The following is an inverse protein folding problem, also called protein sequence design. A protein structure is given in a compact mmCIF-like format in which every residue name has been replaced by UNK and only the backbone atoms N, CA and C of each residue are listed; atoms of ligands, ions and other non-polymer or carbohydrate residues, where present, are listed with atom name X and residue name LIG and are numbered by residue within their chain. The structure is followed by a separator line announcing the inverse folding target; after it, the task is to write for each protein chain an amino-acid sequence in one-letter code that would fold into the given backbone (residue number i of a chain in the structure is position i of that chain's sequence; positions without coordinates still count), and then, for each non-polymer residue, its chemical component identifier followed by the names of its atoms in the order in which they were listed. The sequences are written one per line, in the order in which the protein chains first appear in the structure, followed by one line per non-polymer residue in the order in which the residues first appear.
data_IF_986013407543
#
_entry.id   IF_986013407543
#
_cell.length_a   1.000
_cell.length_b   1.000
_cell.length_c   1.000
_cell.angle_alpha   90.00
_cell.angle_beta   90.00
_cell.angle_gamma   90.00
#
_symmetry.space_group_name_H-M   'P 1'
#
loop_
_entity.id
_entity.type
_entity.pdbx_description
1 polymer ?
#
# COMPACT_ATOMS: atom_id res chain seq x y z
N UNK A 1 -3.53 -7.57 17.14
CA UNK A 1 -3.66 -7.85 15.51
C UNK A 1 -5.07 -7.90 15.96
N UNK A 2 -6.15 -7.29 16.75
CA UNK A 2 -7.52 -8.22 15.81
C UNK A 2 -8.23 -7.88 14.60
N UNK A 3 -7.78 -6.95 13.62
CA UNK A 3 -7.66 -6.62 12.05
C UNK A 3 -7.34 -7.90 11.75
N UNK A 4 -6.50 -8.99 12.01
CA UNK A 4 -6.51 -10.38 11.13
C UNK A 4 -7.58 -11.05 11.13
N UNK A 5 -8.61 -10.96 11.92
CA UNK A 5 -10.08 -11.94 12.13
C UNK A 5 -10.81 -11.18 11.28
N UNK A 6 -11.02 -9.74 10.66
CA UNK A 6 -11.81 -9.12 9.90
C UNK A 6 -11.13 -7.76 9.07
N UNK A 7 -10.48 -8.38 8.47
CA UNK A 7 -9.86 -7.44 7.44
C UNK A 7 -10.55 -6.57 6.97
N UNK A 8 -11.26 -6.89 6.05
CA UNK A 8 -12.31 -6.20 5.51
C UNK A 8 -12.87 -5.74 6.07
N UNK A 9 -13.03 -5.38 7.44
CA UNK A 9 -14.43 -4.87 7.97
C UNK A 9 -13.45 -4.00 8.59
N UNK A 10 -11.99 -4.39 8.99
CA UNK A 10 -11.88 -3.20 9.78
C UNK A 10 -11.38 -1.80 8.80
N UNK A 11 -10.80 -1.91 7.54
CA UNK A 11 -10.53 -1.56 6.15
C UNK A 11 -11.47 -0.73 6.21
N UNK A 12 -12.86 -1.32 5.84
CA UNK A 12 -14.20 -0.44 5.65
C UNK A 12 -14.51 0.40 7.09
N UNK A 13 -14.33 -0.23 8.25
CA UNK A 13 -14.13 0.66 9.53
C UNK A 13 -13.78 2.40 9.61
N UNK A 14 -12.39 2.06 8.95
CA UNK A 14 -11.60 3.17 8.68
C UNK A 14 -11.32 4.28 7.51
N UNK A 15 -12.24 3.75 6.63
CA UNK A 15 -12.95 4.67 5.67
C UNK A 15 -12.00 4.02 4.48
N UNK A 16 -11.82 3.06 4.43
CA UNK A 16 -10.17 2.36 3.58
C UNK A 16 -11.31 0.96 2.95
N UNK A 17 -10.40 0.35 2.46
CA UNK A 17 -11.24 -1.04 1.50
C UNK A 17 -9.84 -2.24 1.41
N UNK A 18 -9.86 -3.20 1.14
CA UNK A 18 -8.98 -4.44 1.10
C UNK A 18 -9.41 -5.28 0.27
N UNK A 19 -8.27 -5.55 -0.67
CA UNK A 19 -8.61 -6.38 -1.61
C UNK A 19 -7.57 -7.67 -1.64
N UNK A 20 -7.95 -8.80 -1.41
CA UNK A 20 -7.25 -10.26 -2.24
C UNK A 20 -6.99 -10.45 -3.32
N UNK A 21 -5.96 -10.90 -4.14
CA UNK A 21 -5.68 -11.34 -5.39
C UNK A 21 -5.99 -12.95 -5.45
N UNK A 22 -6.91 -13.51 -6.02
CA UNK A 22 -6.64 -14.87 -5.57
C UNK A 22 -6.62 -16.08 -6.83
N UNK A 23 -5.65 -16.99 -6.65
CA UNK A 23 -5.42 -17.63 -8.29
C UNK A 23 -5.64 -19.54 -7.57
N UNK A 24 -6.65 -19.99 -8.21
CA UNK A 24 -6.71 -21.31 -8.31
C UNK A 24 -7.43 -21.55 -6.85
N UNK A 25 -7.91 -20.72 -5.88
CA UNK A 25 -8.64 -20.80 -4.97
C UNK A 25 -7.63 -20.10 -3.70
N UNK A 26 -6.34 -20.25 -4.34
CA UNK A 26 -5.62 -19.25 -3.32
C UNK A 26 -5.24 -18.04 -3.26
N UNK A 27 -5.02 -17.16 -1.76
CA UNK A 27 -4.69 -16.31 -1.95
C UNK A 27 -3.34 -16.00 -2.29
N UNK A 28 -2.52 -15.30 -3.37
CA UNK A 28 -1.23 -14.95 -3.86
C UNK A 28 -0.84 -13.53 -4.10
N UNK A 29 -1.87 -12.84 -2.92
CA UNK A 29 -1.61 -11.35 -2.89
C UNK A 29 -2.37 -10.28 -2.41
N UNK A 30 -2.04 -9.08 -1.84
CA UNK A 30 -3.48 -8.41 -0.93
C UNK A 30 -2.71 -7.24 -1.53
N UNK A 31 -3.54 -6.12 -1.41
CA UNK A 31 -3.42 -4.68 -0.99
C UNK A 31 -4.84 -4.45 -0.02
N UNK A 32 -4.25 -2.96 0.81
CA UNK A 32 -5.56 -2.00 0.81
C UNK A 32 -4.99 -0.87 1.42
N UNK A 33 -5.79 0.09 1.18
CA UNK A 33 -5.56 1.27 1.99
C UNK A 33 -6.45 1.88 2.63
N UNK A 34 -6.14 2.83 3.44
CA UNK A 34 -6.96 3.94 4.24
C UNK A 34 -6.93 5.02 3.90
N UNK A 35 -8.12 6.20 4.17
CA UNK A 35 -7.70 8.18 4.64
C UNK A 35 -6.10 8.52 4.74
N UNK A 36 -5.65 8.93 4.53
CA UNK A 36 -4.28 9.72 4.49
C UNK A 36 -4.44 10.66 5.90
N UNK A 37 -3.35 10.68 6.88
CA UNK A 37 -3.59 11.66 7.82
C UNK A 37 -2.84 13.04 6.94
N UNK A 38 -2.37 13.05 6.06
CA UNK A 38 -1.86 14.17 5.64
C UNK A 38 -2.79 14.89 4.57
N UNK A 39 -4.01 15.07 4.71
CA UNK A 39 -4.90 15.97 4.11
C UNK A 39 -5.92 14.69 3.19
N UNK A 40 -6.39 15.80 1.66
CA UNK A 40 -6.94 14.46 0.99
C UNK A 40 -6.32 14.02 0.02
N UNK A 41 -5.59 12.67 0.56
CA UNK A 41 -5.13 11.70 -0.09
C UNK A 41 -5.64 10.29 0.78
N UNK A 42 -4.75 8.92 0.12
CA UNK A 42 -5.25 8.04 0.89
C UNK A 42 -3.59 7.18 0.96
N UNK A 43 -3.80 6.65 2.07
CA UNK A 43 -2.39 5.40 2.68
C UNK A 43 -2.92 4.61 1.72
N UNK A 44 -1.67 3.95 0.76
CA UNK A 44 -1.30 2.27 0.67
C UNK A 44 -1.07 1.56 1.55
N UNK A 45 -1.84 0.63 2.03
CA UNK A 45 -1.24 -0.37 3.14
C UNK A 45 -1.41 -1.81 2.55
N UNK A 46 -0.09 -2.60 3.42
CA UNK A 46 -0.11 -4.08 3.87
C UNK A 46 -0.06 -4.28 1.81
N UNK A 47 0.55 -4.11 1.32
CA UNK A 47 1.03 -4.62 0.16
C UNK A 47 1.79 -5.89 0.06
N UNK A 48 1.37 -7.18 -0.19
CA UNK A 48 1.85 -8.32 -0.66
C UNK A 48 1.58 -9.28 -1.86
N UNK A 49 2.80 -9.62 -2.35
CA UNK A 49 2.87 -10.82 -3.12
C UNK A 49 3.29 -11.80 -2.98
N UNK A 50 2.91 -13.09 -3.06
CA UNK A 50 3.30 -14.46 -2.89
C UNK A 50 5.00 -14.58 -4.18
N UNK A 51 5.84 -14.91 -2.97
CA UNK A 51 6.73 -15.06 -3.59
C UNK A 51 6.38 -15.68 -5.37
N UNK A 52 6.11 -16.79 -5.07
CA UNK A 52 6.23 -17.24 -7.06
C UNK A 52 5.07 -16.92 -7.87
N UNK A 53 4.40 -15.80 -7.83
CA UNK A 53 3.98 -14.92 -8.83
C UNK A 53 4.29 -13.42 -8.79
N UNK A 54 5.34 -13.03 -8.30
CA UNK A 54 6.10 -11.93 -8.19
C UNK A 54 6.77 -11.92 -9.33
N UNK A 55 6.89 -10.81 -10.02
CA UNK A 55 7.04 -10.38 -11.49
C UNK A 55 6.19 -10.96 -12.52
N UNK A 56 5.36 -11.33 -12.37
CA UNK A 56 4.09 -10.71 -12.83
C UNK A 56 2.83 -10.22 -13.74
N UNK A 57 3.61 -8.86 -13.05
CA UNK A 57 2.63 -7.47 -12.96
C UNK A 57 1.64 -7.80 -11.95
N UNK A 58 1.54 -8.61 -10.60
CA UNK A 58 0.02 -8.65 -9.78
C UNK A 58 0.60 -7.38 -9.26
N UNK A 59 1.40 -7.11 -8.39
CA UNK A 59 1.95 -5.98 -7.99
C UNK A 59 1.66 -4.59 -8.29
N UNK A 60 1.86 -4.23 -9.71
CA UNK A 60 1.43 -2.85 -10.64
C UNK A 60 0.06 -3.37 -10.88
N UNK A 61 -1.02 -4.06 -10.54
CA UNK A 61 -2.17 -4.62 -11.07
C UNK A 61 -2.81 -3.88 -8.95
N UNK A 62 -2.61 -4.49 -8.24
CA UNK A 62 -2.70 -3.69 -7.03
C UNK A 62 -2.35 -2.55 -6.51
N UNK A 63 -1.57 -2.08 -7.04
CA UNK A 63 -1.02 -0.55 -6.82
C UNK A 63 -2.19 0.23 -7.58
N UNK A 64 -2.54 -0.21 -8.86
CA UNK A 64 -3.06 0.83 -9.52
C UNK A 64 -5.11 0.55 -9.20
N UNK A 65 -4.87 -0.74 -8.48
CA UNK A 65 -6.55 -0.71 -7.83
C UNK A 65 -6.49 0.22 -6.69
N UNK A 66 -5.46 0.61 -5.54
CA UNK A 66 -5.12 1.74 -4.92
C UNK A 66 -5.55 2.81 -5.47
N UNK A 67 -4.85 3.21 -6.28
CA UNK A 67 -4.97 4.42 -7.17
C UNK A 67 -5.93 4.70 -8.02
N UNK A 68 -7.16 4.08 -8.44
CA UNK A 68 -8.36 3.79 -9.00
C UNK A 68 -9.23 4.17 -7.64
N UNK A 69 -9.42 3.79 -6.84
CA UNK A 69 -10.08 3.74 -5.44
C UNK A 69 -9.67 5.44 -5.06
N UNK A 70 -8.44 5.82 -5.05
CA UNK A 70 -8.47 7.41 -4.26
C UNK A 70 -8.69 7.86 -5.64
N UNK A 71 -8.42 7.91 -6.71
CA UNK A 71 -9.59 8.74 -8.01
C UNK A 71 -11.05 8.53 -7.72
N UNK A 72 -11.49 7.48 -7.95
CA UNK A 72 -12.89 7.39 -7.60
C UNK A 72 -13.61 8.82 -6.12
N UNK A 73 -12.69 8.80 -5.12
CA UNK A 73 -12.64 9.84 -3.69
C UNK A 73 -12.35 10.78 -4.02
N UNK A 74 -11.62 11.21 -5.28
CA UNK A 74 -11.18 12.74 -5.82
C UNK A 74 -10.04 12.61 -4.81
N UNK A 75 -9.39 12.12 -4.66
CA UNK A 75 -8.16 12.30 -3.42
C UNK A 75 -6.88 12.92 -4.53
N UNK A 76 -6.24 13.59 -3.85
CA UNK A 76 -5.15 14.19 -4.71
C UNK A 76 -3.80 13.53 -4.28
N UNK A 77 -3.56 12.98 -3.70
CA UNK A 77 -2.27 11.62 -3.37
C UNK A 77 -2.53 10.53 -3.03
N UNK A 78 -1.85 9.46 -3.32
CA UNK A 78 -1.84 8.35 -2.74
C UNK A 78 -0.19 8.29 -1.97
N UNK A 79 -0.23 7.79 -1.00
CA UNK A 79 0.86 7.64 0.15
C UNK A 79 1.53 6.35 0.30
N UNK A 80 2.45 6.44 0.99
CA UNK A 80 3.02 4.92 1.55
C UNK A 80 4.15 4.91 2.41
N UNK A 81 4.31 3.98 3.33
CA UNK A 81 5.61 4.08 4.52
C UNK A 81 6.16 2.49 3.89
N UNK A 82 7.04 1.96 3.58
CA UNK A 82 7.98 1.20 3.80
C UNK A 82 9.33 0.82 4.10
N UNK A 83 9.34 -0.31 4.57
CA UNK A 83 10.69 -0.68 5.83
C UNK A 83 11.63 -0.29 4.76
N UNK A 84 13.08 0.14 5.33
CA UNK A 84 13.94 0.49 4.61
C UNK A 84 14.69 -0.43 4.10
N UNK A 85 14.44 -1.34 4.75
CA UNK A 85 15.02 -2.80 3.90
C UNK A 85 14.55 -3.50 2.75
N UNK A 86 13.68 -2.72 2.38
CA UNK A 86 12.94 -2.88 1.11
C UNK A 86 13.03 -2.96 0.10
N UNK A 87 14.24 -2.40 -0.23
CA UNK A 87 14.84 -1.81 -1.43
C UNK A 87 14.37 -2.34 -2.90
N UNK A 88 13.85 -3.79 -2.78
CA UNK A 88 13.45 -3.93 -4.45
C UNK A 88 11.64 -3.52 -3.79
N UNK A 89 11.17 -2.96 -3.26
CA UNK A 89 9.63 -2.26 -2.73
C UNK A 89 10.11 -1.09 -3.51
N UNK A 90 11.13 -0.11 -2.94
CA UNK A 90 11.57 1.40 -2.94
C UNK A 90 11.55 1.02 -4.36
N UNK A 91 12.23 0.76 -5.27
CA UNK A 91 12.76 0.49 -6.88
C UNK A 91 11.40 0.48 -7.60
N UNK A 92 10.33 -0.37 -6.73
CA UNK A 92 9.08 -0.62 -7.55
C UNK A 92 8.15 -0.09 -7.47
N UNK A 93 8.11 1.48 -6.39
CA UNK A 93 7.37 2.61 -6.18
C UNK A 93 7.94 3.48 -7.16
N UNK A 94 8.94 4.39 -6.91
CA UNK A 94 9.71 5.07 -7.62
C UNK A 94 9.67 4.29 -9.35
N UNK A 95 9.76 3.46 -10.01
CA UNK A 95 9.13 3.57 -11.41
C UNK A 95 7.72 3.50 -11.64
N UNK A 96 6.95 3.74 -10.70
CA UNK A 96 4.99 3.65 -10.72
C UNK A 96 4.85 5.62 -9.87
N UNK A 97 6.21 6.15 -10.49
CA UNK A 97 5.87 7.68 -10.06
C UNK A 97 6.30 8.06 -8.70
N UNK A 98 6.61 7.12 -7.53
CA UNK A 98 5.85 7.51 -6.17
C UNK A 98 7.28 8.58 -6.23
N UNK A 99 7.61 9.36 -5.08
CA UNK A 99 9.13 9.78 -5.22
C UNK A 99 8.69 9.91 -3.68
N UNK A 100 10.40 9.80 -3.19
CA UNK A 100 10.71 10.06 -1.38
C UNK A 100 10.71 10.89 -1.10
N UNK A 101 10.35 11.59 -0.59
CA UNK A 101 10.49 12.86 0.17
C UNK A 101 11.50 13.04 1.47
N UNK A 102 12.13 12.22 1.71
CA UNK A 102 13.07 12.02 2.53
C UNK A 102 13.00 12.09 4.24
N UNK A 103 11.74 11.95 4.43
CA UNK A 103 11.12 11.28 5.93
C UNK A 103 10.85 9.76 6.35
N UNK A 104 11.56 9.89 7.26
CA UNK A 104 11.66 8.69 8.03
C UNK A 104 11.03 8.09 9.41
N UNK A 105 10.19 7.13 9.80
CA UNK A 105 10.12 7.43 10.93
C UNK A 105 10.14 5.80 11.55
N UNK A 106 10.77 5.72 12.80
CA UNK A 106 10.85 4.47 13.84
C UNK A 106 9.69 4.03 14.28
N UNK A 107 9.98 2.50 14.19
CA UNK A 107 8.16 1.76 15.02
C UNK A 107 8.59 1.17 16.29
N UNK A 108 9.54 1.08 16.56
CA UNK A 108 9.85 0.23 17.60
C UNK A 108 9.21 -0.66 17.98
N UNK A 109 9.11 -1.78 16.51
CA UNK A 109 8.45 -2.91 16.98
C UNK A 109 9.39 -3.76 17.46
N UNK A 110 9.16 -5.15 17.23
CA UNK A 110 9.73 -6.36 17.73
C UNK A 110 11.25 -6.39 16.28
N UNK A 111 10.64 -5.56 15.29
CA UNK A 111 11.53 -5.82 13.96
C UNK A 111 12.36 -4.76 14.12
N UNK A 112 12.76 -3.92 15.18
CA UNK A 112 13.23 -2.26 14.59
C UNK A 112 13.10 -1.95 13.34
N UNK A 113 11.94 -1.48 12.98
CA UNK A 113 11.20 -1.02 11.90
C UNK A 113 11.61 0.34 11.61
N UNK A 114 12.23 0.52 10.87
CA UNK A 114 12.59 2.30 9.98
C UNK A 114 12.14 2.13 8.88
N UNK A 115 11.08 3.39 8.78
CA UNK A 115 10.27 3.45 7.07
C UNK A 115 10.70 4.66 7.03
N UNK A 116 11.05 4.38 5.04
CA UNK A 116 10.58 6.08 4.36
C UNK A 116 9.01 6.16 3.87
N UNK A 117 8.86 7.33 4.03
CA UNK A 117 7.58 8.04 2.90
C UNK A 117 7.66 7.99 1.97
N UNK A 118 6.68 7.23 0.72
CA UNK A 118 6.44 7.58 -0.52
C UNK A 118 5.21 8.25 -1.11
N UNK A 119 5.32 9.19 -2.17
CA UNK A 119 4.40 9.97 -2.03
C UNK A 119 3.82 9.87 -3.49
N UNK A 120 2.88 9.48 -4.15
CA UNK A 120 2.20 10.23 -5.53
C UNK A 120 1.03 10.95 -5.58
N UNK A 121 1.51 11.79 -6.74
CA UNK A 121 0.78 13.31 -7.07
C UNK A 121 -0.53 12.42 -7.74
N UNK A 122 -1.97 12.53 -7.50
CA UNK A 122 -3.10 11.82 -8.76
C UNK A 122 -3.16 13.10 -9.46
N UNK A 123 -3.23 13.00 -10.62
CA UNK A 123 -3.55 14.42 -12.06
C UNK A 123 -5.11 14.76 -11.86
N UNK A 124 -5.46 15.14 -11.94
CA UNK A 124 -6.60 15.95 -11.88
C UNK A 124 -7.28 15.30 -12.72
#
# INVERSE_FOLDING_TARGET
MPELRAVASAFDRAGGAFWCAERQGDVVGCVGYSPSREGNGIELKKLYVHRAVRRSGLGARLVERVEQAARERGAAFVELWSDVKFETAHRFYERRGYERDGRARELHDESDTVEYYFRKELAR
#
